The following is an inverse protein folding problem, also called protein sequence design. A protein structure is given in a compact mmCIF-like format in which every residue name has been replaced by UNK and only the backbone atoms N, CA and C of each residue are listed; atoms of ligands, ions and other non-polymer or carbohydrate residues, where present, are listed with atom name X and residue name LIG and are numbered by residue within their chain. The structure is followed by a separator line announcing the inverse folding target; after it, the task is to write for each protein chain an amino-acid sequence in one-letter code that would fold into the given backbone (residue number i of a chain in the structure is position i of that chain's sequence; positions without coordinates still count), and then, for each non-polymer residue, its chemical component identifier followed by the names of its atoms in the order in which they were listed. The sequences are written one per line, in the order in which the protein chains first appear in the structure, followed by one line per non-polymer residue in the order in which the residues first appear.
data_IF_944711322854
#
_entry.id   IF_944711322854
#
_cell.length_a   1.000
_cell.length_b   1.000
_cell.length_c   1.000
_cell.angle_alpha   90.00
_cell.angle_beta   90.00
_cell.angle_gamma   90.00
#
_symmetry.space_group_name_H-M   'P 1'
#
loop_
_entity.id
_entity.type
_entity.pdbx_description
1 polymer ?
#
# COMPACT_ATOMS: atom_id res chain seq x y z
N UNK A 1 2.55 5.00 -14.94
CA UNK A 1 3.62 5.13 -13.80
C UNK A 1 5.18 4.37 -13.83
N UNK A 2 4.47 3.10 -13.62
CA UNK A 2 5.95 1.62 -13.19
C UNK A 2 7.02 2.63 -14.21
N UNK A 3 6.66 2.65 -15.45
CA UNK A 3 7.42 3.15 -17.03
C UNK A 3 8.06 4.11 -16.87
N UNK A 4 7.26 5.40 -15.94
CA UNK A 4 7.63 6.59 -15.95
C UNK A 4 8.80 7.14 -15.06
N UNK A 5 10.32 7.24 -15.61
CA UNK A 5 11.64 7.41 -14.53
C UNK A 5 11.36 9.04 -14.53
N UNK A 6 10.33 9.64 -14.56
CA UNK A 6 10.17 11.20 -13.92
C UNK A 6 9.23 10.89 -12.65
N UNK A 7 8.68 10.04 -12.53
CA UNK A 7 7.49 9.64 -11.45
C UNK A 7 8.37 9.08 -10.50
N UNK A 8 8.72 9.62 -9.13
CA UNK A 8 9.69 9.30 -8.10
C UNK A 8 8.52 8.38 -6.64
N UNK A 9 7.85 9.02 -6.40
CA UNK A 9 6.96 8.64 -5.24
C UNK A 9 5.11 8.80 -6.33
N UNK A 10 4.28 7.66 -5.77
CA UNK A 10 2.48 7.57 -6.40
C UNK A 10 2.15 8.45 -4.54
N UNK A 11 1.36 8.99 -4.47
CA UNK A 11 0.47 9.64 -3.82
C UNK A 11 -1.28 9.27 -4.00
N UNK A 12 -1.77 8.07 -3.62
CA UNK A 12 -3.02 7.43 -3.70
C UNK A 12 -3.80 8.72 -3.06
N UNK A 13 -4.94 8.72 -3.45
CA UNK A 13 -6.08 9.91 -2.69
C UNK A 13 -7.29 9.51 -3.31
N UNK A 14 -8.16 10.04 -2.47
CA UNK A 14 -9.36 10.03 -3.12
C UNK A 14 -10.11 11.28 -3.52
N UNK A 15 -10.66 11.50 -4.32
CA UNK A 15 -11.36 12.57 -5.02
C UNK A 15 -12.55 13.11 -3.69
N UNK A 16 -13.33 14.50 -3.59
CA UNK A 16 -14.12 14.75 -3.13
C UNK A 16 -14.32 14.03 -1.15
N UNK A 17 -14.96 13.21 -0.81
CA UNK A 17 -15.51 13.06 0.61
C UNK A 17 -14.78 11.75 1.34
N UNK A 18 -14.36 11.20 0.22
CA UNK A 18 -13.99 9.73 0.46
C UNK A 18 -12.94 9.22 -0.03
N UNK A 19 -11.88 8.18 0.16
CA UNK A 19 -10.45 8.11 0.09
C UNK A 19 -11.56 6.75 -1.31
N UNK A 20 -12.03 5.79 -0.94
CA UNK A 20 -12.42 4.47 -2.06
C UNK A 20 -13.45 3.73 -1.03
N UNK A 21 -14.50 3.72 -1.68
CA UNK A 21 -15.54 3.00 -0.65
C UNK A 21 -15.44 1.07 -0.89
N UNK A 22 -14.88 0.86 -1.88
CA UNK A 22 -14.69 -0.86 -2.59
C UNK A 22 -15.41 -0.88 -3.63
N UNK A 23 -16.13 -2.05 -3.93
CA UNK A 23 -16.61 -2.45 -5.52
C UNK A 23 -18.02 -1.65 -5.15
N UNK A 24 -18.54 -1.27 -6.60
CA UNK A 24 -20.04 -1.00 -6.60
C UNK A 24 -21.02 -1.96 -6.63
N UNK A 25 -21.65 -1.92 -5.72
CA UNK A 25 -23.09 -2.98 -6.00
C UNK A 25 -23.90 -3.05 -7.01
N UNK A 26 -23.77 -2.36 -8.09
CA UNK A 26 -23.83 -2.42 -9.40
C UNK A 26 -23.71 -3.50 -10.39
N UNK A 27 -22.54 -3.98 -10.14
CA UNK A 27 -22.09 -5.18 -10.45
C UNK A 27 -20.47 -5.45 -10.17
N UNK A 28 -19.86 -6.29 -10.26
CA UNK A 28 -18.67 -6.75 -10.46
C UNK A 28 -17.49 -6.49 -11.70
N UNK A 29 -18.63 -6.04 -12.88
CA UNK A 29 -17.89 -5.99 -14.46
C UNK A 29 -17.55 -7.29 -14.79
N UNK A 30 -16.93 -7.15 -15.88
CA UNK A 30 -16.25 -8.79 -16.50
C UNK A 30 -15.15 -9.00 -16.56
N UNK A 31 -14.65 -9.50 -16.36
CA UNK A 31 -12.98 -9.98 -16.87
C UNK A 31 -12.68 -10.22 -18.30
N UNK A 32 -11.89 -9.25 -18.83
CA UNK A 32 -11.98 -9.65 -20.72
C UNK A 32 -11.58 -11.17 -20.60
N UNK A 33 -12.17 -11.11 -21.77
CA UNK A 33 -11.48 -12.96 -22.55
C UNK A 33 -12.55 -13.96 -21.65
N UNK A 34 -13.08 -13.58 -20.30
CA UNK A 34 -13.80 -14.38 -19.83
C UNK A 34 -15.49 -15.00 -20.24
N UNK A 35 -15.79 -14.28 -21.33
CA UNK A 35 -17.32 -13.56 -21.50
C UNK A 35 -17.65 -15.11 -21.91
N UNK A 36 -17.40 -16.03 -22.47
CA UNK A 36 -17.72 -17.62 -22.70
C UNK A 36 -17.59 -18.99 -21.94
N UNK A 37 -17.32 -17.81 -20.25
CA UNK A 37 -17.18 -18.95 -19.39
C UNK A 37 -18.03 -19.16 -18.75
N UNK A 38 -18.32 -20.38 -17.63
CA UNK A 38 -19.13 -20.54 -16.58
C UNK A 38 -19.51 -19.45 -15.56
N UNK A 39 -20.40 -19.37 -15.12
CA UNK A 39 -20.72 -18.61 -14.06
C UNK A 39 -19.04 -18.43 -12.85
N UNK A 40 -18.69 -19.57 -12.33
CA UNK A 40 -17.72 -19.93 -11.51
C UNK A 40 -16.80 -19.14 -12.26
N UNK A 41 -16.27 -19.57 -13.72
CA UNK A 41 -15.01 -19.31 -14.14
C UNK A 41 -15.37 -17.88 -14.15
N UNK A 42 -15.77 -17.25 -14.85
CA UNK A 42 -16.43 -15.66 -15.09
C UNK A 42 -16.06 -15.20 -13.17
N UNK A 43 -16.43 -15.32 -12.50
CA UNK A 43 -16.78 -15.15 -11.08
C UNK A 43 -15.04 -15.33 -10.84
N UNK A 44 -14.01 -16.12 -10.73
CA UNK A 44 -13.22 -16.75 -10.45
C UNK A 44 -11.93 -14.87 -11.38
N UNK A 45 -12.35 -15.23 -12.53
CA UNK A 45 -11.58 -14.30 -13.46
C UNK A 45 -11.65 -12.69 -13.44
N UNK A 46 -12.90 -12.83 -12.73
CA UNK A 46 -13.65 -10.96 -11.89
C UNK A 46 -12.60 -11.04 -10.82
N UNK A 47 -12.82 -12.28 -10.07
CA UNK A 47 -12.13 -11.94 -8.59
C UNK A 47 -10.52 -11.64 -8.78
N UNK A 48 -9.96 -12.71 -9.66
CA UNK A 48 -8.74 -12.71 -9.52
C UNK A 48 -8.20 -11.15 -10.66
N UNK A 49 -8.75 -10.72 -11.05
CA UNK A 49 -8.34 -9.26 -12.02
C UNK A 49 -8.29 -8.15 -11.16
N UNK A 50 -9.16 -8.09 -10.15
CA UNK A 50 -9.52 -7.22 -9.01
C UNK A 50 -8.61 -7.69 -7.52
N UNK A 51 -8.42 -8.38 -7.32
CA UNK A 51 -7.47 -8.65 -6.29
C UNK A 51 -6.04 -8.78 -6.96
N UNK A 52 -5.60 -8.24 -8.04
CA UNK A 52 -4.13 -8.56 -8.61
C UNK A 52 -3.93 -6.72 -9.01
N UNK A 53 -4.78 -6.17 -8.32
CA UNK A 53 -4.44 -5.05 -7.84
C UNK A 53 -3.09 -4.36 -6.60
N UNK A 54 -3.58 -5.42 -5.44
CA UNK A 54 -2.74 -5.15 -4.74
C UNK A 54 -1.23 -5.88 -5.31
N UNK A 55 -0.91 -6.62 -5.58
CA UNK A 55 0.24 -7.45 -6.01
C UNK A 55 1.32 -6.21 -6.91
N UNK A 56 0.02 -5.79 -7.87
CA UNK A 56 0.44 -4.77 -8.82
C UNK A 56 1.00 -3.27 -8.16
N UNK A 57 0.33 -2.91 -7.27
CA UNK A 57 0.66 -1.45 -6.44
C UNK A 57 2.05 -1.96 -5.69
N UNK A 58 1.81 -3.19 -4.79
CA UNK A 58 3.38 -3.16 -4.50
C UNK A 58 4.67 -3.32 -5.10
N UNK A 59 4.23 -4.08 -6.35
CA UNK A 59 5.41 -3.84 -7.00
C UNK A 59 5.90 -2.89 -8.29
N UNK A 60 5.29 -1.61 -8.03
CA UNK A 60 5.94 -0.53 -8.61
C UNK A 60 6.84 -0.13 -7.79
N UNK A 61 8.15 0.24 -8.91
CA UNK A 61 9.37 0.64 -7.85
C UNK A 61 9.36 2.05 -7.34
N UNK A 62 8.19 3.02 -7.58
CA UNK A 62 7.77 4.15 -6.91
C UNK A 62 7.21 3.46 -5.39
N UNK A 63 7.80 4.31 -4.41
CA UNK A 63 6.74 4.14 -3.14
C UNK A 63 5.44 4.40 -3.42
N UNK A 64 4.47 4.25 -2.49
CA UNK A 64 3.62 4.30 -2.70
C UNK A 64 2.59 4.95 -1.34
N UNK A 65 2.46 6.18 -1.12
CA UNK A 65 1.42 7.50 -0.34
C UNK A 65 0.11 7.17 -0.17
N UNK A 66 -0.02 6.23 0.77
CA UNK A 66 -1.84 6.36 0.48
C UNK A 66 -1.96 7.64 1.89
N UNK A 67 -2.42 8.79 1.11
CA UNK A 67 -3.59 9.76 1.74
C UNK A 67 -5.00 9.67 2.08
N UNK A 68 -4.92 9.13 3.20
CA UNK A 68 -6.77 8.79 3.03
C UNK A 68 -7.50 10.14 3.43
N UNK A 69 -8.21 10.65 2.56
CA UNK A 69 -8.89 11.71 3.21
C UNK A 69 -10.07 11.46 3.59
N UNK A 70 -10.74 10.44 3.79
CA UNK A 70 -12.22 9.93 4.17
C UNK A 70 -12.10 8.41 4.23
N UNK A 71 -13.61 7.95 4.18
CA UNK A 71 -14.15 6.57 4.31
C UNK A 71 -12.58 5.55 3.20
N UNK A 72 -12.43 4.78 3.46
CA UNK A 72 -11.82 3.97 2.98
C UNK A 72 -12.75 2.26 3.63
N UNK A 73 -13.42 1.53 2.46
CA UNK A 73 -13.77 0.34 2.84
C UNK A 73 -13.88 -0.78 1.62
N UNK A 74 -13.39 -1.74 2.35
CA UNK A 74 -13.54 -3.29 1.85
C UNK A 74 -12.53 -2.95 1.00
N UNK A 75 -12.45 -2.85 -0.92
CA UNK A 75 -11.21 -2.74 -1.53
C UNK A 75 -10.63 -1.55 -1.62
N UNK A 76 -11.26 -0.28 -0.94
CA UNK A 76 -10.42 0.61 -0.92
C UNK A 76 -9.44 0.48 0.59
N UNK A 77 -10.07 -0.08 1.70
CA UNK A 77 -9.42 -0.59 2.51
C UNK A 77 -7.95 -1.51 1.97
N UNK A 78 -8.03 -2.18 1.34
CA UNK A 78 -7.27 -3.25 1.11
C UNK A 78 -6.27 -2.15 0.41
N UNK A 79 -7.02 -1.26 -0.43
CA UNK A 79 -5.52 -0.27 -1.17
C UNK A 79 -4.40 0.68 -0.47
N UNK A 80 -5.49 0.94 0.68
CA UNK A 80 -4.57 1.75 1.99
C UNK A 80 -3.62 0.68 2.54
N UNK A 81 -4.10 -0.62 2.95
CA UNK A 81 -2.97 -1.88 3.48
C UNK A 81 -2.17 -2.13 2.54
N UNK A 82 -2.82 -2.01 1.22
CA UNK A 82 -1.16 -2.52 0.12
C UNK A 82 -0.22 -1.11 -0.11
N UNK A 83 -0.64 -0.36 0.28
CA UNK A 83 0.11 1.11 0.15
C UNK A 83 1.29 0.99 1.51
N UNK A 84 2.63 1.67 0.43
CA UNK A 84 3.76 1.55 1.55
C UNK A 84 4.06 2.58 2.86
N UNK A 85 3.40 3.52 2.44
CA UNK A 85 3.08 4.93 3.36
C UNK A 85 1.64 4.57 3.64
N UNK A 86 1.06 5.23 5.16
CA UNK A 86 -0.27 5.42 4.88
C UNK A 86 -0.18 6.77 6.44
N UNK A 87 -1.10 8.04 5.56
CA UNK A 87 -1.69 8.69 6.22
C UNK A 87 -3.00 8.83 6.13
N UNK A 88 -3.17 9.38 7.33
CA UNK A 88 -5.10 9.68 7.19
C UNK A 88 -5.64 11.15 8.09
N UNK A 89 -6.93 11.38 7.49
CA UNK A 89 -7.18 12.66 7.67
C UNK A 89 -7.93 12.25 9.10
N UNK A 90 -8.20 13.76 9.48
CA UNK A 90 -9.21 13.21 10.91
C UNK A 90 -10.36 12.38 10.91
N UNK A 91 -10.65 13.09 9.32
CA UNK A 91 -12.08 12.44 9.05
C UNK A 91 -11.93 10.98 8.24
N UNK A 92 -10.83 10.09 8.17
CA UNK A 92 -11.10 8.85 7.74
C UNK A 92 -11.49 7.74 8.71
N UNK A 93 -12.12 7.08 7.88
CA UNK A 93 -12.79 5.96 8.35
C UNK A 93 -12.48 4.53 7.81
N UNK A 94 -12.02 3.71 8.35
CA UNK A 94 -12.00 2.18 8.00
C UNK A 94 -12.84 0.74 7.98
N UNK A 95 -12.92 0.07 7.76
CA UNK A 95 -13.50 -1.21 7.82
C UNK A 95 -13.14 -2.27 6.83
N UNK A 96 -13.13 -3.64 7.09
CA UNK A 96 -13.07 -4.48 6.19
C UNK A 96 -14.73 -4.91 5.85
N UNK A 97 -15.29 -4.17 5.18
CA UNK A 97 -16.32 -3.66 4.96
C UNK A 97 -17.08 -5.47 4.36
N UNK A 98 -16.03 -6.06 3.62
CA UNK A 98 -16.48 -7.41 2.85
C UNK A 98 -17.67 -8.46 3.60
N UNK A 99 -17.66 -8.78 5.21
CA UNK A 99 -18.24 -9.37 6.30
C UNK A 99 -19.64 -9.38 6.20
N UNK A 100 -19.62 -7.54 6.22
CA UNK A 100 -21.41 -7.02 6.15
C UNK A 100 -22.36 -7.35 5.33
N UNK A 101 -21.61 -7.65 3.90
CA UNK A 101 -22.56 -7.87 2.79
C UNK A 101 -22.62 -9.42 2.66
N UNK A 102 -21.76 -10.41 3.76
CA UNK A 102 -21.84 -11.73 3.48
C UNK A 102 -21.13 -12.29 2.44
N UNK A 103 -19.88 -11.68 2.56
CA UNK A 103 -18.61 -11.85 2.02
C UNK A 103 -17.61 -12.22 3.20
N UNK A 104 -16.63 -12.89 2.91
CA UNK A 104 -15.08 -13.23 3.49
C UNK A 104 -14.65 -11.67 3.62
N UNK A 105 -14.03 -11.52 4.93
CA UNK A 105 -13.15 -10.55 5.09
C UNK A 105 -11.88 -10.72 4.68
N UNK A 106 -11.68 -12.61 4.52
CA UNK A 106 -10.36 -12.84 3.77
C UNK A 106 -10.74 -12.37 2.75
N UNK A 107 -9.80 -11.67 2.08
CA UNK A 107 -10.40 -10.48 0.50
C UNK A 107 -9.24 -9.73 0.25
N UNK A 108 -8.76 -9.56 -1.12
CA UNK A 108 -7.68 -8.66 -1.65
C UNK A 108 -6.43 -8.76 -0.99
N UNK A 109 -6.31 -9.29 -0.57
CA UNK A 109 -4.86 -9.81 0.62
C UNK A 109 -5.13 -8.89 1.93
N UNK A 110 -6.51 -8.75 2.41
CA UNK A 110 -6.65 -7.82 3.74
C UNK A 110 -5.92 -8.90 5.18
N UNK A 111 -6.33 -10.25 4.77
CA UNK A 111 -6.10 -11.12 5.77
C UNK A 111 -4.78 -11.13 6.08
N UNK A 112 -3.92 -10.85 4.93
CA UNK A 112 -2.10 -11.16 5.02
C UNK A 112 -1.92 -9.39 5.57
N UNK A 113 -2.55 -8.83 5.09
CA UNK A 113 -1.78 -7.36 5.17
C UNK A 113 -1.81 -7.06 6.44
N UNK A 114 -3.39 -6.91 6.96
CA UNK A 114 -3.74 -6.11 8.10
C UNK A 114 -2.94 -6.82 9.46
N UNK A 115 -2.99 -8.38 9.50
CA UNK A 115 -1.90 -8.79 10.61
C UNK A 115 -1.13 -8.36 10.75
N UNK A 116 -0.59 -7.81 9.80
CA UNK A 116 1.40 -7.72 10.09
C UNK A 116 1.85 -6.13 10.07
N UNK A 117 0.23 -5.21 9.69
CA UNK A 117 0.11 -3.91 10.85
C UNK A 117 -0.10 -3.62 11.71
N UNK A 118 -1.24 -4.41 12.33
CA UNK A 118 -2.35 -4.20 13.38
C UNK A 118 -1.83 -5.26 14.82
N UNK A 119 -1.04 -6.35 14.18
CA UNK A 119 -1.17 -7.70 15.12
C UNK A 119 -2.26 -8.43 14.88
N UNK A 120 -2.38 -9.46 14.99
CA UNK A 120 -3.54 -10.62 14.92
C UNK A 120 -4.55 -10.74 15.48
N UNK A 121 -4.65 -10.21 17.01
CA UNK A 121 -5.58 -10.24 17.69
C UNK A 121 -6.67 -8.78 17.10
N UNK A 122 -5.97 -7.79 17.05
CA UNK A 122 -6.98 -6.57 16.48
C UNK A 122 -7.33 -6.67 15.00
N UNK A 123 -6.63 -7.18 13.91
CA UNK A 123 -7.26 -7.97 13.00
C UNK A 123 -8.08 -8.67 12.73
N UNK A 124 -7.92 -9.81 13.56
CA UNK A 124 -9.06 -10.38 13.62
C UNK A 124 -10.30 -10.44 14.08
N UNK A 125 -10.37 -9.40 15.24
CA UNK A 125 -11.79 -8.01 15.99
C UNK A 125 -12.16 -7.79 14.63
N UNK A 126 -11.38 -6.94 13.95
CA UNK A 126 -11.65 -5.99 13.17
C UNK A 126 -12.21 -6.56 11.85
N UNK A 127 -11.71 -7.61 11.04
CA UNK A 127 -12.18 -8.67 9.91
C UNK A 127 -13.90 -9.36 10.57
N UNK A 128 -13.59 -9.89 11.87
CA UNK A 128 -14.89 -10.95 12.01
C UNK A 128 -16.07 -9.97 12.22
N UNK A 129 -15.89 -8.34 12.79
CA UNK A 129 -16.86 -7.65 13.31
C UNK A 129 -17.22 -7.15 12.02
N UNK A 130 -15.98 -6.25 11.00
CA UNK A 130 -16.59 -5.66 10.10
C UNK A 130 -16.88 -4.17 10.73
N UNK A 131 -16.67 -3.68 11.94
CA UNK A 131 -16.71 -2.38 12.37
C UNK A 131 -16.50 -1.31 11.79
N UNK A 132 -16.70 -0.53 11.60
CA UNK A 132 -15.97 1.13 11.31
C UNK A 132 -15.20 1.68 12.53
N UNK A 133 -13.82 1.79 12.13
CA UNK A 133 -13.14 2.67 13.19
C UNK A 133 -12.80 3.90 12.21
N UNK A 134 -12.00 4.94 13.11
CA UNK A 134 -11.97 5.93 13.33
C UNK A 134 -10.37 6.53 12.67
N UNK A 135 -10.26 7.69 12.33
CA UNK A 135 -8.64 7.54 12.23
C UNK A 135 -7.47 7.89 13.56
N UNK A 136 -8.17 7.75 14.68
CA UNK A 136 -7.78 8.17 16.06
C UNK A 136 -7.00 6.54 16.19
N UNK A 137 -7.89 5.95 16.53
CA UNK A 137 -8.12 4.65 16.37
C UNK A 137 -6.80 3.46 15.29
N UNK A 138 -6.83 4.41 14.34
CA UNK A 138 -5.95 3.79 13.12
C UNK A 138 -4.43 4.22 13.29
N UNK A 139 -4.44 5.25 14.21
CA UNK A 139 -2.89 5.96 14.36
C UNK A 139 -2.86 4.84 15.75
N UNK A 140 -3.54 4.36 16.77
CA UNK A 140 -3.45 4.18 18.09
C UNK A 140 -2.87 2.95 17.76
N UNK A 141 -3.21 2.09 16.39
CA UNK A 141 -3.45 0.73 16.80
C UNK A 141 -2.08 0.16 15.38
N UNK A 142 -1.43 1.89 14.89
CA UNK A 142 0.09 1.61 14.27
C UNK A 142 -0.83 1.33 12.57
N UNK A 143 -2.10 1.55 12.15
CA UNK A 143 -2.73 1.19 10.64
C UNK A 143 -1.65 2.50 10.22
N UNK A 144 -1.75 3.73 10.57
CA UNK A 144 -1.23 4.63 9.40
C UNK A 144 -0.27 5.34 10.75
N UNK A 145 0.83 5.97 9.61
CA UNK A 145 1.65 6.68 10.50
C UNK A 145 1.44 8.11 11.05
N UNK A 146 0.68 8.90 10.88
CA UNK A 146 -0.02 9.98 10.94
C UNK A 146 -1.55 10.10 10.83
N UNK A 147 -1.82 10.84 11.81
CA UNK A 147 -3.26 11.24 11.71
C UNK A 147 -3.23 13.01 12.01
N UNK A 148 -3.83 13.73 10.62
CA UNK A 148 -3.88 15.24 10.37
C UNK A 148 -4.79 15.79 10.47
N UNK A 149 -5.00 17.06 10.66
CA UNK A 149 -6.16 17.57 9.94
C UNK A 149 -6.55 17.35 8.78
N UNK A 150 -7.74 17.77 8.32
CA UNK A 150 -8.54 17.14 6.58
C UNK A 150 -7.98 18.27 5.27
N UNK A 151 -7.36 19.14 5.76
CA UNK A 151 -7.03 20.35 5.12
C UNK A 151 -5.13 20.21 4.99
N UNK A 152 -4.57 19.82 5.97
CA UNK A 152 -3.12 19.53 6.05
C UNK A 152 -2.83 18.00 5.33
N UNK A 153 -3.58 17.05 5.22
CA UNK A 153 -3.20 15.68 4.80
C UNK A 153 -2.49 15.97 3.76
N UNK A 154 -2.83 16.59 2.30
CA UNK A 154 -1.91 16.57 0.77
C UNK A 154 -0.51 17.37 1.48
N UNK A 155 -0.61 18.77 2.01
CA UNK A 155 0.91 19.12 2.49
C UNK A 155 1.92 18.12 3.06
N UNK A 156 0.91 17.59 4.02
CA UNK A 156 1.48 16.35 4.91
C UNK A 156 2.32 15.06 3.63
N UNK A 157 1.43 14.51 2.89
CA UNK A 157 1.94 13.77 1.90
C UNK A 157 3.08 13.88 0.81
N UNK A 158 3.16 15.44 0.48
CA UNK A 158 4.05 15.92 -0.48
C UNK A 158 5.35 16.00 0.44
N UNK A 159 4.89 16.49 1.85
CA UNK A 159 6.17 16.98 2.19
C UNK A 159 7.04 15.25 2.40
N UNK A 160 5.89 14.41 2.79
CA UNK A 160 6.84 13.32 2.89
C UNK A 160 7.21 12.69 1.63
N UNK A 161 6.26 12.60 0.37
CA UNK A 161 7.33 12.68 -0.80
C UNK A 161 8.36 13.24 -0.90
N UNK A 162 8.79 14.16 -0.68
CA UNK A 162 9.69 15.06 -1.12
C UNK A 162 11.05 14.78 -0.10
N UNK A 163 10.96 14.01 1.33
CA UNK A 163 11.84 13.25 2.29
C UNK A 163 12.07 12.23 1.52
N UNK A 164 11.06 10.65 0.64
CA UNK A 164 11.64 9.98 0.05
C UNK A 164 12.84 10.89 -1.24
N UNK A 165 12.10 11.80 -2.05
CA UNK A 165 12.91 12.18 -3.21
C UNK A 165 14.11 12.48 -3.03
N UNK A 166 14.65 12.59 -1.92
CA UNK A 166 16.17 13.41 -1.07
C UNK A 166 16.96 12.19 -1.51
N UNK A 167 16.30 10.73 -1.30
CA UNK A 167 17.17 9.46 -1.76
C UNK A 167 17.29 9.31 -3.46
N UNK A 168 18.26 8.25 -3.35
CA UNK A 168 18.77 7.90 -4.51
C UNK A 168 17.27 6.72 -5.25
N UNK A 169 17.11 7.14 -6.46
CA UNK A 169 16.08 6.32 -7.21
C UNK A 169 15.67 4.86 -7.22
N UNK A 170 17.24 4.59 -7.26
CA UNK A 170 17.56 2.87 -7.23
C UNK A 170 17.72 2.19 -5.41
N UNK A 171 18.05 3.15 -5.04
CA UNK A 171 18.37 3.02 -3.57
C UNK A 171 16.72 2.76 -2.81
N UNK A 172 16.08 3.87 -3.25
CA UNK A 172 14.79 3.61 -2.50
C UNK A 172 13.62 2.35 -3.28
N UNK A 173 14.11 2.10 -4.46
CA UNK A 173 13.05 0.98 -5.14
C UNK A 173 13.74 -0.60 -4.52
N UNK A 174 15.41 -0.56 -4.14
CA UNK A 174 15.56 -1.48 -4.06
C UNK A 174 15.15 -1.69 -2.00
N UNK A 175 14.91 -0.55 -1.50
CA UNK A 175 14.41 -0.85 0.08
C UNK A 175 13.10 -1.30 -0.03
N UNK A 176 12.49 -0.57 -0.82
CA UNK A 176 10.70 -1.31 -1.02
C UNK A 176 11.08 -3.00 -1.05
N UNK A 177 11.40 -3.12 -2.60
CA UNK A 177 11.29 -4.64 -2.69
C UNK A 177 11.62 -5.51 -1.32
N UNK A 178 13.19 -5.06 -0.69
CA UNK A 178 14.05 -5.85 0.09
C UNK A 178 12.63 -5.98 1.35
N UNK A 179 12.04 -4.85 1.53
CA UNK A 179 11.18 -4.97 2.90
C UNK A 179 9.88 -5.61 2.73
N UNK A 180 9.16 -5.43 1.48
CA UNK A 180 7.69 -7.04 1.03
C UNK A 180 8.54 -7.99 1.17
N UNK A 181 9.58 -8.04 0.43
CA UNK A 181 9.83 -9.50 0.16
C UNK A 181 10.51 -9.85 1.42
N UNK A 182 10.98 -9.21 2.88
CA UNK A 182 11.42 -9.80 3.63
C UNK A 182 9.97 -10.02 4.72
N UNK A 183 9.02 -9.83 4.48
CA UNK A 183 7.91 -10.16 4.99
C UNK A 183 7.50 -11.60 4.29
N UNK A 184 8.05 -12.37 3.59
CA UNK A 184 7.81 -13.56 2.92
C UNK A 184 8.99 -14.47 3.27
N UNK A 185 9.96 -13.99 3.49
CA UNK A 185 11.27 -14.72 3.59
C UNK A 185 11.35 -15.62 5.31
N UNK A 186 11.22 -16.84 5.62
CA UNK A 186 10.88 -16.96 6.92
C UNK A 186 12.46 -17.07 7.51
N UNK A 187 13.18 -16.93 7.43
CA UNK A 187 14.67 -16.88 8.21
C UNK A 187 15.32 -15.81 7.67
N UNK A 188 15.51 -15.28 8.77
CA UNK A 188 16.57 -14.21 8.56
C UNK A 188 18.06 -14.26 7.80
N UNK A 189 18.82 -15.54 7.76
CA UNK A 189 20.08 -15.31 7.11
C UNK A 189 19.83 -15.23 5.58
N UNK A 190 18.41 -15.60 5.21
CA UNK A 190 18.12 -15.72 3.79
C UNK A 190 17.48 -14.48 3.50
N UNK A 191 17.43 -13.45 4.14
CA UNK A 191 16.53 -12.08 4.17
C UNK A 191 18.03 -11.34 4.07
N UNK A 192 19.02 -11.22 4.83
CA UNK A 192 20.22 -11.00 5.12
C UNK A 192 20.87 -11.42 3.59
N UNK A 193 20.98 -12.23 3.19
CA UNK A 193 21.48 -12.83 1.49
C UNK A 193 21.15 -11.95 0.17
N UNK A 194 19.60 -11.75 0.11
CA UNK A 194 19.06 -10.99 -0.16
C UNK A 194 19.31 -9.68 -0.15
N UNK A 195 19.33 -8.70 1.28
CA UNK A 195 19.86 -7.95 1.55
C UNK A 195 21.51 -7.44 1.04
N UNK A 196 22.07 -8.70 0.91
CA UNK A 196 24.03 -8.21 0.86
C UNK A 196 23.84 -7.83 -1.16
N UNK A 197 22.91 -8.94 -1.58
CA UNK A 197 22.45 -8.54 -3.16
C UNK A 197 22.26 -7.57 -3.54
N UNK A 198 21.43 -6.56 -2.85
CA UNK A 198 20.58 -5.64 -3.18
C UNK A 198 21.86 -4.26 -2.87
N UNK A 199 22.66 -4.18 -1.58
CA UNK A 199 23.77 -3.12 -0.94
C UNK A 199 25.02 -3.51 -2.29
N UNK A 200 24.86 -5.03 -3.09
CA UNK A 200 26.32 -4.46 -3.79
C UNK A 200 25.64 -3.87 -5.19
N UNK A 201 24.48 -4.14 -5.56
CA UNK A 201 23.95 -3.85 -6.44
C UNK A 201 23.88 -2.05 -6.70
N UNK A 202 23.43 -1.54 -5.34
CA UNK A 202 23.01 -0.27 -5.15
C UNK A 202 25.27 0.42 -5.08
N UNK A 203 25.68 -0.16 -4.59
CA UNK A 203 27.00 0.38 -4.00
C UNK A 203 27.57 0.90 -5.59
N UNK A 204 27.75 0.12 -6.54
CA UNK A 204 28.26 0.26 -7.40
C UNK A 204 27.42 1.14 -8.32
N UNK A 205 26.09 2.03 -8.42
CA UNK A 205 25.65 2.44 -9.34
C UNK A 205 26.11 4.04 -9.18
N UNK A 206 26.01 4.39 -10.36
CA UNK A 206 26.07 6.33 -10.70
C UNK A 206 25.65 6.89 -9.34
N UNK A 207 24.25 6.82 -9.04
CA UNK A 207 23.57 7.39 -8.12
C UNK A 207 24.48 7.39 -6.64
N UNK A 208 24.55 6.17 -6.23
CA UNK A 208 25.67 6.03 -4.91
C UNK A 208 26.89 6.67 -5.22
N UNK A 209 27.23 6.59 -5.93
CA UNK A 209 28.98 7.33 -6.19
C UNK A 209 28.98 9.02 -5.85
N UNK A 210 27.20 9.38 -6.79
CA UNK A 210 27.28 10.85 -6.21
C UNK A 210 26.45 11.29 -5.35
N UNK A 211 25.60 10.55 -4.49
CA UNK A 211 25.52 10.79 -3.41
C UNK A 211 26.22 10.56 -2.31
N UNK A 212 27.69 9.30 -2.23
CA UNK A 212 28.67 9.94 -1.81
C UNK A 212 30.02 10.87 -1.95
N UNK A 213 29.94 11.60 -2.98
CA UNK A 213 30.03 12.93 -3.28
C UNK A 213 29.39 13.99 -2.71
N UNK A 214 27.94 14.00 -2.81
CA UNK A 214 27.87 15.27 -2.36
C UNK A 214 27.84 15.30 -0.67
N UNK A 215 27.50 14.11 -0.16
CA UNK A 215 27.63 14.10 0.84
C UNK A 215 29.12 14.80 1.61
N UNK A 216 30.05 14.41 1.04
CA UNK A 216 31.27 14.61 1.23
C UNK A 216 31.91 15.97 1.26
N UNK A 217 31.37 16.54 -0.13
CA UNK A 217 31.33 18.22 -0.34
C UNK A 217 30.16 19.21 0.53
N UNK A 218 29.28 18.29 1.27
CA UNK A 218 28.87 19.10 1.93
C UNK A 218 27.20 19.67 1.50
N UNK A 219 27.28 18.93 -0.02
CA UNK A 219 25.99 20.00 -1.12
C UNK A 219 25.10 18.63 -0.51
N UNK A 220 23.71 19.97 -0.83
CA UNK A 220 22.35 19.09 -0.47
C UNK A 220 21.80 18.34 -1.81
#
# INVERSE_FOLDING_TARGET
VSRDRECRVVILTGEGRGFCAGLDFGGYGSAPGFEWHGKVEQGFAVQRHIASLIPRLRSLPQPVIAAVNGPAAGGGFALVLGSDIRLASASARFNAAFIRIGLSACDIGTSWLLPRLVGAARAQELMLTGRIFDAEEAGRIGLVTDVLPDDALMDAAFAKAFEITANTPLGVALTKEGMWSALEIPGLQAAIDLENRQQIMASFSDDAAEARRARTEKRS
#
